data_IF_239352656883
#
_entry.id   IF_239352656883
#
_cell.length_a   1.000
_cell.length_b   1.000
_cell.length_c   1.000
_cell.angle_alpha   90.00
_cell.angle_beta   90.00
_cell.angle_gamma   90.00
#
_symmetry.space_group_name_H-M   'P 1'
#
loop_
_entity.id
_entity.type
_entity.pdbx_description
1 polymer ?
#
# COMPACT_ATOMS: atom_id res chain seq x y z
N UNK A 1 -4.84 61.94 -20.70
CA UNK A 1 -4.83 60.42 -21.48
C UNK A 1 -3.66 59.93 -21.22
N UNK A 2 -3.22 59.79 -20.01
CA UNK A 2 -2.31 58.56 -20.04
C UNK A 2 -1.77 57.72 -20.98
N UNK A 3 -0.50 57.24 -21.51
CA UNK A 3 0.00 56.39 -21.62
C UNK A 3 -0.04 55.35 -20.78
N UNK A 4 -0.46 54.03 -20.97
CA UNK A 4 0.00 52.48 -20.41
C UNK A 4 1.36 52.31 -20.32
N UNK A 5 1.80 51.73 -19.32
CA UNK A 5 2.67 51.67 -18.97
C UNK A 5 3.92 50.17 -19.87
N UNK A 6 4.98 50.26 -20.06
CA UNK A 6 5.53 49.06 -20.64
C UNK A 6 5.24 47.99 -19.40
N UNK A 7 5.39 46.40 -20.14
CA UNK A 7 5.57 45.79 -19.01
C UNK A 7 7.11 45.44 -18.86
N UNK A 8 7.49 45.60 -17.04
CA UNK A 8 8.89 45.08 -17.27
C UNK A 8 9.49 44.41 -17.76
N UNK A 9 10.79 43.94 -18.58
CA UNK A 9 11.14 43.06 -18.88
C UNK A 9 11.95 41.99 -17.89
N UNK A 10 11.42 40.58 -17.61
CA UNK A 10 11.69 39.39 -16.60
C UNK A 10 13.59 39.68 -16.86
N UNK A 11 13.98 39.96 -15.98
CA UNK A 11 15.78 39.74 -15.90
C UNK A 11 15.98 38.32 -15.67
N UNK A 12 16.15 37.81 -17.03
CA UNK A 12 16.74 36.36 -16.87
C UNK A 12 18.11 36.29 -16.29
N UNK A 13 17.77 36.06 -15.18
CA UNK A 13 18.82 35.52 -14.00
C UNK A 13 19.48 34.35 -14.89
N UNK A 14 20.97 34.45 -15.34
CA UNK A 14 21.57 33.61 -15.66
C UNK A 14 22.47 33.36 -14.62
N UNK A 15 22.09 31.91 -13.96
CA UNK A 15 23.36 31.22 -13.01
C UNK A 15 24.68 31.25 -13.70
N UNK A 16 25.48 31.25 -13.26
CA UNK A 16 26.74 30.39 -13.99
C UNK A 16 26.83 28.98 -13.75
N UNK A 17 26.96 28.40 -15.09
CA UNK A 17 26.86 26.89 -15.08
C UNK A 17 28.32 26.64 -14.00
N UNK A 18 27.91 25.82 -13.15
CA UNK A 18 29.24 25.51 -12.67
C UNK A 18 30.03 24.39 -14.10
N UNK A 19 31.46 24.86 -13.86
CA UNK A 19 32.27 23.99 -14.79
C UNK A 19 32.87 22.75 -14.49
N UNK A 20 32.51 21.36 -14.31
CA UNK A 20 32.85 20.21 -14.12
C UNK A 20 33.60 19.91 -15.17
N UNK A 21 34.61 19.34 -14.74
CA UNK A 21 35.70 18.34 -15.93
C UNK A 21 34.75 17.39 -15.88
N UNK A 22 34.88 16.12 -17.54
CA UNK A 22 34.38 15.08 -17.27
C UNK A 22 34.33 14.06 -16.00
N UNK A 23 35.55 14.23 -15.39
CA UNK A 23 36.20 12.94 -14.34
C UNK A 23 35.28 13.66 -13.00
N UNK A 24 34.76 14.48 -12.58
CA UNK A 24 34.38 15.28 -11.56
C UNK A 24 32.72 15.23 -11.79
N UNK A 25 32.57 15.53 -13.32
CA UNK A 25 31.00 15.64 -13.64
C UNK A 25 30.36 13.64 -13.63
N UNK A 26 31.62 12.99 -13.60
CA UNK A 26 30.99 11.10 -14.16
C UNK A 26 30.63 11.33 -15.49
N UNK A 27 29.76 10.07 -15.28
CA UNK A 27 29.12 9.75 -16.71
C UNK A 27 27.98 10.74 -16.74
N UNK A 28 27.57 11.75 -16.80
CA UNK A 28 26.76 12.42 -16.75
C UNK A 28 26.59 13.05 -18.21
N UNK A 29 25.83 12.65 -19.48
CA UNK A 29 25.89 13.27 -20.35
C UNK A 29 24.70 14.36 -20.56
N UNK A 30 24.84 15.30 -20.94
CA UNK A 30 23.72 16.09 -21.19
C UNK A 30 23.15 16.01 -23.47
N UNK A 31 22.92 14.77 -24.08
CA UNK A 31 22.67 14.89 -24.93
C UNK A 31 21.75 15.88 -25.60
N UNK A 32 22.01 16.57 -27.01
CA UNK A 32 21.54 17.60 -27.79
C UNK A 32 19.71 17.64 -27.41
N UNK A 33 19.15 16.26 -27.58
CA UNK A 33 17.92 16.23 -26.97
C UNK A 33 17.20 16.53 -25.69
N UNK A 34 18.37 17.06 -25.01
CA UNK A 34 18.37 17.67 -23.25
C UNK A 34 17.74 16.00 -22.90
N UNK A 35 17.64 14.87 -22.78
CA UNK A 35 18.35 14.00 -22.04
C UNK A 35 19.41 13.57 -21.36
N UNK A 36 19.21 13.39 -20.25
CA UNK A 36 19.99 13.34 -19.16
C UNK A 36 20.58 11.61 -18.92
N UNK A 37 21.96 11.29 -18.90
CA UNK A 37 22.64 9.94 -18.36
C UNK A 37 22.93 10.33 -17.02
N UNK A 38 22.12 8.85 -16.05
CA UNK A 38 22.62 8.79 -14.75
C UNK A 38 23.40 7.73 -14.51
N UNK A 39 23.75 7.84 -13.51
CA UNK A 39 25.45 6.98 -13.54
C UNK A 39 24.70 5.67 -13.14
N UNK A 40 23.65 5.10 -12.41
CA UNK A 40 23.59 4.05 -12.31
C UNK A 40 21.89 3.29 -12.54
N UNK A 41 21.55 3.81 -14.02
CA UNK A 41 20.57 3.35 -14.03
C UNK A 41 20.01 3.82 -15.65
N UNK A 42 19.42 3.32 -16.61
CA UNK A 42 19.17 4.01 -17.78
C UNK A 42 17.44 4.31 -17.44
N UNK A 43 16.70 5.43 -18.07
CA UNK A 43 15.58 5.90 -17.89
C UNK A 43 14.33 5.12 -19.15
N UNK A 44 13.60 4.63 -19.10
CA UNK A 44 12.50 4.33 -19.16
C UNK A 44 12.23 4.75 -20.46
N UNK A 45 12.24 6.01 -20.70
CA UNK A 45 11.78 6.57 -22.34
C UNK A 45 13.11 7.51 -22.43
N UNK A 46 13.65 8.62 -23.62
CA UNK A 46 14.43 9.55 -24.17
C UNK A 46 14.41 10.21 -22.61
N UNK A 47 13.79 10.68 -22.29
CA UNK A 47 14.19 11.37 -20.45
C UNK A 47 13.60 10.77 -19.76
N UNK A 48 14.13 10.85 -18.28
CA UNK A 48 13.58 10.50 -17.47
C UNK A 48 12.28 11.29 -17.27
N UNK A 49 11.24 10.53 -16.44
CA UNK A 49 10.11 10.38 -15.78
C UNK A 49 10.56 11.81 -14.20
N UNK A 50 9.44 12.50 -14.11
CA UNK A 50 9.70 13.24 -12.97
C UNK A 50 9.74 12.30 -11.61
N UNK A 51 9.24 11.19 -11.75
CA UNK A 51 9.33 10.20 -10.78
C UNK A 51 10.60 9.71 -10.59
N UNK A 52 11.59 8.97 -11.65
CA UNK A 52 12.71 9.30 -11.90
C UNK A 52 13.58 9.78 -11.37
N UNK A 53 13.63 11.35 -11.88
CA UNK A 53 13.99 12.10 -11.17
C UNK A 53 14.18 12.36 -9.82
N UNK A 54 13.27 12.18 -8.91
CA UNK A 54 12.83 12.25 -7.53
C UNK A 54 13.05 11.45 -6.65
N UNK A 55 13.35 10.03 -7.09
CA UNK A 55 13.27 8.43 -6.87
C UNK A 55 15.12 8.26 -6.70
N UNK A 56 15.31 8.26 -8.16
CA UNK A 56 16.36 7.73 -8.74
C UNK A 56 17.63 8.24 -8.45
N UNK A 57 17.21 10.01 -8.86
CA UNK A 57 18.56 10.40 -8.76
C UNK A 57 19.12 10.91 -7.51
N UNK A 58 18.39 10.44 -6.46
CA UNK A 58 18.61 10.96 -5.00
C UNK A 58 19.14 10.21 -4.40
N UNK A 59 19.26 8.29 -4.56
CA UNK A 59 19.62 7.79 -4.50
C UNK A 59 21.34 7.89 -4.88
N UNK A 60 22.25 7.40 -3.41
CA UNK A 60 23.84 7.46 -3.45
C UNK A 60 23.87 6.61 -4.78
N UNK A 61 25.11 6.90 -5.58
CA UNK A 61 25.73 5.48 -6.16
C UNK A 61 26.28 4.55 -5.41
N UNK A 62 26.24 3.03 -4.88
CA UNK A 62 27.33 2.78 -4.07
C UNK A 62 28.82 2.43 -3.82
N UNK A 63 29.32 2.80 -5.68
CA UNK A 63 30.34 3.15 -5.75
C UNK A 63 31.43 4.33 -5.96
N UNK A 64 30.58 4.93 -6.04
CA UNK A 64 30.66 6.82 -6.12
C UNK A 64 30.64 7.60 -4.41
N UNK A 65 29.76 7.26 -4.24
CA UNK A 65 29.28 8.09 -2.97
C UNK A 65 30.17 7.67 -1.74
N UNK A 66 30.09 8.77 -0.10
CA UNK A 66 30.66 8.29 0.65
C UNK A 66 29.79 7.39 1.38
N UNK A 67 28.66 6.78 1.47
CA UNK A 67 28.22 6.27 1.64
C UNK A 67 28.62 4.67 1.85
N UNK A 68 29.58 4.05 1.28
CA UNK A 68 30.29 3.53 1.67
C UNK A 68 30.68 3.20 3.23
N UNK A 69 30.86 2.80 4.33
CA UNK A 69 31.54 2.96 5.52
C UNK A 69 30.09 3.79 6.02
N UNK A 70 29.69 4.38 5.88
CA UNK A 70 28.58 5.15 6.69
C UNK A 70 27.97 4.20 7.50
N UNK A 71 27.49 4.67 8.75
CA UNK A 71 26.64 4.07 9.96
C UNK A 71 25.11 4.46 9.72
N UNK A 72 24.58 4.11 9.57
CA UNK A 72 23.11 4.32 8.98
C UNK A 72 22.36 4.07 10.49
N UNK A 73 22.86 2.99 11.54
CA UNK A 73 21.96 2.89 12.59
C UNK A 73 22.85 3.68 13.80
N UNK A 74 21.99 3.67 14.71
CA UNK A 74 22.90 3.44 16.28
C UNK A 74 23.49 2.24 16.62
N UNK A 75 24.57 2.60 17.05
CA UNK A 75 25.13 1.29 17.82
C UNK A 75 25.90 0.51 16.82
N UNK A 76 26.02 -0.89 17.26
CA UNK A 76 27.20 -1.29 16.04
C UNK A 76 26.37 -2.31 15.03
N UNK A 77 25.96 -1.73 14.88
CA UNK A 77 24.63 -2.28 13.49
C UNK A 77 25.61 -2.05 12.42
N UNK A 78 24.94 -3.13 11.21
CA UNK A 78 25.36 -2.65 9.79
C UNK A 78 25.22 -1.26 9.37
N UNK A 79 25.93 -0.98 8.66
CA UNK A 79 25.95 0.23 7.76
C UNK A 79 24.96 0.09 6.60
N UNK A 80 23.93 1.33 6.69
CA UNK A 80 23.69 1.29 5.26
C UNK A 80 21.93 0.59 5.17
N UNK A 81 21.98 0.02 4.14
CA UNK A 81 20.73 -0.66 3.78
C UNK A 81 21.64 -2.11 3.16
N UNK A 82 21.33 -3.11 4.45
CA UNK A 82 22.29 -4.12 3.94
C UNK A 82 20.75 -5.43 2.99
N UNK A 83 21.86 -5.82 1.88
CA UNK A 83 21.56 -6.55 1.14
C UNK A 83 21.07 -7.83 1.86
N UNK A 84 21.09 -8.57 2.80
CA UNK A 84 21.38 -9.25 3.49
C UNK A 84 19.92 -9.27 4.66
N UNK A 85 19.56 -7.96 4.89
CA UNK A 85 18.16 -8.07 5.25
C UNK A 85 16.79 -8.20 4.36
N UNK A 86 16.90 -9.41 3.38
CA UNK A 86 16.06 -10.19 3.17
C UNK A 86 16.66 -11.53 2.55
N UNK A 87 16.27 -12.62 2.69
CA UNK A 87 16.23 -13.42 2.02
C UNK A 87 16.05 -13.66 0.65
N UNK A 88 15.58 -12.59 -0.17
CA UNK A 88 15.64 -12.83 -1.75
C UNK A 88 16.93 -12.01 -1.91
N UNK A 89 17.00 -12.23 -3.51
CA UNK A 89 18.16 -11.60 -4.36
C UNK A 89 17.98 -11.65 -5.31
N UNK A 90 18.50 -10.51 -5.54
CA UNK A 90 18.67 -9.95 -7.17
C UNK A 90 20.03 -9.96 -8.05
N UNK A 91 19.89 -9.81 -9.15
CA UNK A 91 21.39 -9.10 -9.92
C UNK A 91 21.31 -8.06 -9.91
N UNK A 92 20.44 -7.06 -9.64
CA UNK A 92 20.34 -5.59 -9.67
C UNK A 92 18.56 -5.36 -9.34
N UNK A 93 18.60 -4.69 -7.87
CA UNK A 93 17.56 -3.81 -7.27
C UNK A 93 17.62 -2.93 -8.19
N UNK A 94 18.37 -2.25 -8.68
CA UNK A 94 18.23 -0.41 -9.05
C UNK A 94 16.85 -1.17 -10.83
N UNK A 95 16.78 -2.51 -11.09
CA UNK A 95 15.96 -2.60 -11.92
C UNK A 95 14.47 -1.96 -12.03
N UNK A 96 13.86 -2.25 -10.24
CA UNK A 96 12.97 -1.77 -9.82
C UNK A 96 12.29 -0.88 -10.16
N UNK A 97 11.11 -0.51 -10.84
CA UNK A 97 10.56 0.67 -10.74
C UNK A 97 9.00 0.37 -10.33
N UNK A 98 8.36 1.35 -9.79
CA UNK A 98 7.00 1.37 -9.44
C UNK A 98 6.37 1.65 -10.50
N UNK A 99 5.09 0.86 -11.08
CA UNK A 99 4.55 1.57 -11.85
C UNK A 99 3.33 2.26 -12.26
N UNK A 100 2.99 2.45 -10.92
CA UNK A 100 2.29 3.44 -10.64
C UNK A 100 2.76 5.31 -11.03
N UNK A 101 4.09 5.18 -10.60
CA UNK A 101 5.24 6.17 -10.42
C UNK A 101 4.94 7.39 -9.15
N UNK A 102 3.80 6.44 -8.13
CA UNK A 102 3.77 7.29 -6.99
C UNK A 102 5.05 7.82 -5.98
N UNK A 103 5.06 8.99 -5.76
CA UNK A 103 6.30 10.15 -5.15
C UNK A 103 5.39 10.71 -4.17
N UNK A 104 5.78 11.58 -3.03
CA UNK A 104 5.42 12.67 -2.52
C UNK A 104 4.54 13.44 -3.00
N UNK A 105 4.59 13.93 -4.42
CA UNK A 105 3.92 14.89 -4.50
C UNK A 105 2.74 13.96 -5.34
N UNK A 106 2.39 13.05 -5.95
CA UNK A 106 1.82 12.80 -6.45
C UNK A 106 0.65 11.91 -4.95
N UNK A 107 1.13 11.42 -4.17
CA UNK A 107 0.59 10.86 -3.25
C UNK A 107 -0.19 11.89 -2.31
N UNK A 108 0.38 12.84 -2.19
CA UNK A 108 -0.68 14.29 -1.69
C UNK A 108 -1.37 14.84 -2.31
N UNK A 109 -1.02 15.22 -3.69
CA UNK A 109 -2.02 15.16 -4.65
C UNK A 109 -3.53 13.89 -4.81
N UNK A 110 -3.16 13.01 -4.37
CA UNK A 110 -4.09 11.61 -4.76
C UNK A 110 -4.72 11.71 -3.52
N UNK A 111 -4.20 11.78 -2.29
CA UNK A 111 -4.62 11.70 -1.22
C UNK A 111 -5.63 13.24 -0.82
N UNK A 112 -5.23 14.24 -1.08
CA UNK A 112 -6.11 15.34 -1.01
C UNK A 112 -7.55 15.06 -2.15
N UNK A 113 -7.48 14.61 -2.84
CA UNK A 113 -8.96 14.45 -4.03
C UNK A 113 -9.15 13.49 -3.41
N UNK A 114 -8.58 12.16 -2.72
CA UNK A 114 -9.59 11.42 -2.27
C UNK A 114 -11.00 11.68 -0.80
N UNK A 115 -9.57 12.46 -0.26
CA UNK A 115 -10.24 13.23 0.97
C UNK A 115 -11.37 13.85 0.86
N UNK A 116 -10.94 14.69 -0.33
CA UNK A 116 -12.28 16.15 -0.69
C UNK A 116 -13.51 15.40 -0.94
N UNK A 117 -13.48 14.13 -1.94
CA UNK A 117 -14.60 13.03 -2.37
C UNK A 117 -15.19 12.87 -1.18
N UNK A 118 -14.52 12.24 -0.25
CA UNK A 118 -15.10 11.47 0.56
C UNK A 118 -15.86 12.63 1.43
N UNK A 119 -15.43 13.99 2.07
CA UNK A 119 -16.09 14.47 2.57
C UNK A 119 -17.12 15.17 1.64
N UNK A 120 -17.32 14.79 0.41
CA UNK A 120 -18.47 15.98 -0.49
C UNK A 120 -19.56 14.54 -0.11
N UNK A 121 -19.09 13.47 -0.24
CA UNK A 121 -20.38 12.41 -0.35
C UNK A 121 -20.84 12.33 1.36
N UNK A 122 -20.33 12.82 2.33
CA UNK A 122 -20.36 12.94 3.68
C UNK A 122 -21.32 13.51 4.06
N UNK A 123 -20.98 15.23 3.55
CA UNK A 123 -22.16 16.27 3.23
C UNK A 123 -23.08 16.09 2.47
N UNK A 124 -23.28 15.39 1.72
CA UNK A 124 -24.09 14.84 0.37
C UNK A 124 -25.33 14.14 1.22
N UNK A 125 -24.60 13.22 2.13
CA UNK A 125 -25.69 12.06 2.78
C UNK A 125 -26.01 12.47 4.06
N UNK A 126 -25.38 13.69 4.45
CA UNK A 126 -26.22 14.37 5.65
C UNK A 126 -27.41 15.27 5.19
N UNK A 127 -27.25 15.83 3.62
CA UNK A 127 -28.19 17.14 3.23
C UNK A 127 -29.52 16.11 2.97
N UNK A 128 -28.77 14.62 2.67
CA UNK A 128 -30.22 13.95 1.91
C UNK A 128 -30.95 12.93 3.09
N UNK A 129 -30.20 13.13 4.58
CA UNK A 129 -30.89 12.48 5.52
C UNK A 129 -30.51 10.32 5.37
N UNK A 130 -29.52 10.20 4.34
CA UNK A 130 -28.89 9.36 3.77
C UNK A 130 -29.01 8.04 4.98
N UNK A 131 -28.51 8.06 6.10
CA UNK A 131 -28.68 7.34 7.06
C UNK A 131 -29.86 7.12 7.74
N UNK A 132 -31.01 7.25 7.55
CA UNK A 132 -31.92 6.89 7.54
C UNK A 132 -32.55 5.93 6.99
N UNK A 133 -31.84 5.51 5.96
CA UNK A 133 -32.49 4.15 4.93
C UNK A 133 -31.72 2.91 5.23
N UNK A 134 -30.98 3.08 6.60
CA UNK A 134 -30.17 1.99 6.77
C UNK A 134 -30.79 1.22 7.41
N UNK A 135 -30.34 -0.36 7.50
CA UNK A 135 -31.01 -1.70 8.08
C UNK A 135 -30.32 -1.69 9.62
N UNK A 136 -31.42 -1.06 11.20
CA UNK A 136 -30.68 -1.69 12.50
C UNK A 136 -29.39 -2.72 12.02
N UNK A 137 -29.80 -3.75 11.53
CA UNK A 137 -28.80 -4.76 11.22
C UNK A 137 -27.37 -4.44 11.26
N UNK A 138 -27.62 -3.11 9.76
CA UNK A 138 -26.59 -3.36 8.76
C UNK A 138 -25.08 -1.96 9.57
N UNK A 139 -26.28 -1.08 10.86
CA UNK A 139 -25.82 -0.09 11.62
C UNK A 139 -24.79 -0.56 12.34
N UNK A 140 -25.71 -1.33 13.58
CA UNK A 140 -24.85 -2.72 14.33
C UNK A 140 -23.88 -3.35 13.33
N UNK A 141 -23.55 -3.72 12.16
CA UNK A 141 -22.02 -4.03 11.78
C UNK A 141 -21.16 -2.73 11.01
N UNK A 142 -21.35 -2.41 10.87
CA UNK A 142 -20.84 -0.61 10.42
C UNK A 142 -20.01 -0.61 11.74
N UNK A 143 -20.97 0.01 12.92
CA UNK A 143 -20.43 0.23 14.02
C UNK A 143 -18.94 -1.13 14.67
N UNK A 144 -19.24 -2.02 14.57
CA UNK A 144 -18.51 -2.91 15.18
C UNK A 144 -17.61 -3.13 14.29
N UNK A 145 -17.42 -3.47 13.13
CA UNK A 145 -16.61 -4.62 12.32
C UNK A 145 -16.01 -3.47 11.29
N UNK A 146 -16.69 -2.52 10.53
CA UNK A 146 -15.72 -1.28 9.75
C UNK A 146 -14.95 -0.42 10.60
N UNK A 147 -15.32 -0.28 11.72
CA UNK A 147 -13.92 0.33 13.05
C UNK A 147 -13.16 -0.80 13.38
N UNK A 148 -13.31 -2.03 13.62
CA UNK A 148 -12.25 -3.31 13.71
C UNK A 148 -11.42 -2.93 12.66
N UNK A 149 -11.74 -2.93 11.64
CA UNK A 149 -10.69 -2.79 10.26
C UNK A 149 -9.99 -2.07 10.03
N UNK A 150 -10.15 -0.93 11.01
CA UNK A 150 -9.37 0.63 11.05
C UNK A 150 -8.12 0.05 12.20
N UNK A 151 -8.20 -1.00 13.16
CA UNK A 151 -7.03 -1.41 13.64
C UNK A 151 -6.18 -2.10 13.38
N UNK A 152 -6.23 -2.52 12.13
CA UNK A 152 -5.61 -3.54 10.99
C UNK A 152 -5.26 -2.59 10.53
N UNK A 153 -5.52 -1.74 9.17
CA UNK A 153 -4.69 -0.88 8.36
C UNK A 153 -4.02 -0.14 9.42
N UNK A 154 -4.08 0.45 10.43
CA UNK A 154 -3.49 1.15 11.25
C UNK A 154 -1.99 0.56 11.77
N UNK A 155 -2.34 -1.12 12.06
CA UNK A 155 -1.24 -1.74 12.20
C UNK A 155 -0.29 -1.75 11.40
N UNK A 156 -1.05 -2.31 10.09
CA UNK A 156 -0.15 -2.66 8.86
C UNK A 156 0.67 -1.68 8.23
N UNK A 157 0.33 -0.19 8.52
CA UNK A 157 1.19 1.02 8.01
C UNK A 157 2.07 1.33 8.84
N UNK A 158 1.65 1.62 10.24
CA UNK A 158 2.34 1.86 11.41
C UNK A 158 3.82 0.96 11.74
N UNK A 159 3.10 -0.49 11.94
CA UNK A 159 4.44 -1.39 12.55
C UNK A 159 4.87 -1.79 11.42
N UNK A 160 3.99 -2.70 10.60
CA UNK A 160 4.86 -3.11 9.40
C UNK A 160 5.33 -2.30 8.45
N UNK A 161 4.80 -1.35 7.38
CA UNK A 161 5.40 -0.50 6.39
C UNK A 161 6.21 0.30 6.80
N UNK A 162 6.24 0.84 8.34
CA UNK A 162 6.52 2.20 8.52
C UNK A 162 8.09 1.40 8.74
N UNK A 163 8.26 0.21 9.53
CA UNK A 163 9.62 -0.39 9.92
C UNK A 163 10.16 -0.71 8.45
N UNK A 164 9.39 -1.72 8.16
CA UNK A 164 9.99 -2.48 6.90
C UNK A 164 10.91 -1.73 5.88
N UNK A 165 10.14 -0.59 5.39
CA UNK A 165 10.72 0.34 4.22
C UNK A 165 12.20 0.35 4.85
N UNK A 166 12.79 0.57 5.88
CA UNK A 166 13.68 1.42 6.26
C UNK A 166 14.82 0.32 5.76
N UNK A 167 14.50 -0.82 5.81
CA UNK A 167 15.96 -2.00 5.52
C UNK A 167 15.66 -2.26 3.35
N UNK A 168 14.66 -1.62 3.09
CA UNK A 168 14.93 -1.46 1.43
C UNK A 168 16.27 -1.76 1.12
N UNK A 169 16.53 -2.14 -0.15
CA UNK A 169 17.87 -1.88 -0.56
C UNK A 169 17.97 -0.95 -1.75
N UNK A 170 17.05 -0.19 -2.07
CA UNK A 170 17.46 0.84 -3.00
C UNK A 170 15.74 2.03 -2.38
N UNK A 171 16.43 3.57 -3.09
CA UNK A 171 15.55 4.22 -2.88
C UNK A 171 14.27 3.99 -3.56
N UNK A 172 14.36 3.25 -4.41
CA UNK A 172 12.76 3.35 -5.04
C UNK A 172 11.55 1.90 -4.35
N UNK A 173 12.09 1.31 -3.77
CA UNK A 173 11.59 0.02 -3.41
C UNK A 173 11.17 1.29 -2.31
N UNK A 174 12.08 1.71 -1.02
CA UNK A 174 11.97 2.08 -0.15
C UNK A 174 11.11 3.36 -0.28
N UNK A 175 11.04 3.95 -1.49
CA UNK A 175 10.18 5.13 -1.49
C UNK A 175 8.20 4.18 -1.60
N UNK A 176 8.42 2.72 -2.58
CA UNK A 176 7.50 2.32 -3.28
C UNK A 176 6.46 2.01 -1.27
N UNK A 177 7.07 1.41 -0.71
CA UNK A 177 6.70 0.65 0.77
C UNK A 177 6.15 2.33 1.51
N UNK A 178 7.01 3.31 1.79
CA UNK A 178 6.89 4.09 2.31
C UNK A 178 5.47 4.99 1.64
N UNK A 179 5.08 4.88 0.60
CA UNK A 179 3.69 4.84 0.22
C UNK A 179 2.76 4.33 0.00
N UNK A 180 2.86 2.93 0.28
CA UNK A 180 2.14 2.14 0.86
C UNK A 180 1.76 2.33 2.48
N UNK A 181 2.74 2.42 2.80
CA UNK A 181 2.65 3.19 4.37
C UNK A 181 1.58 4.34 4.45
N UNK A 182 1.71 5.22 3.48
CA UNK A 182 1.01 6.31 3.62
C UNK A 182 -0.59 5.96 3.55
N UNK A 183 -1.43 4.79 2.54
CA UNK A 183 -2.22 4.71 1.85
C UNK A 183 -2.85 4.09 3.28
N UNK A 184 -2.06 2.92 3.75
CA UNK A 184 -2.61 2.50 5.16
C UNK A 184 -3.36 3.36 6.31
N UNK A 185 -2.34 4.30 6.41
CA UNK A 185 -2.71 5.50 7.48
C UNK A 185 -3.53 6.19 6.99
N UNK A 186 -3.51 6.62 6.02
CA UNK A 186 -5.13 7.25 5.53
C UNK A 186 -6.28 6.41 5.44
N UNK A 187 -6.00 5.76 4.87
CA UNK A 187 -7.58 5.05 5.14
C UNK A 187 -7.87 4.32 6.68
N UNK A 188 -6.78 4.22 7.40
CA UNK A 188 -7.55 4.34 8.87
C UNK A 188 -8.22 5.51 9.53
N UNK A 189 -7.35 6.47 8.59
CA UNK A 189 -7.71 7.88 9.34
C UNK A 189 -9.15 7.89 9.14
N UNK A 190 -9.50 7.77 7.98
CA UNK A 190 -10.95 8.17 7.19
C UNK A 190 -11.79 7.02 7.43
N UNK A 191 -11.88 5.83 8.05
CA UNK A 191 -12.64 5.31 8.96
C UNK A 191 -12.61 5.88 10.36
N UNK A 192 -11.57 6.12 10.39
CA UNK A 192 -11.94 6.48 12.19
C UNK A 192 -12.85 7.74 12.36
N UNK A 193 -12.88 8.68 11.14
CA UNK A 193 -13.15 10.13 10.79
C UNK A 193 -15.21 9.73 10.42
N UNK A 194 -14.75 9.09 9.37
CA UNK A 194 -16.25 8.28 9.59
C UNK A 194 -17.11 7.62 10.36
N UNK A 195 -16.41 6.96 11.69
CA UNK A 195 -17.25 6.28 12.62
C UNK A 195 -17.07 7.71 13.67
N UNK A 196 -16.31 8.99 13.70
CA UNK A 196 -16.94 9.62 14.46
C UNK A 196 -17.85 10.49 13.69
N UNK A 197 -18.14 10.77 12.63
CA UNK A 197 -19.10 11.41 11.78
C UNK A 197 -20.54 10.61 11.97
N UNK A 198 -20.50 9.39 11.85
CA UNK A 198 -21.68 8.28 12.17
C UNK A 198 -22.49 8.38 13.71
N UNK A 199 -21.34 8.64 14.91
CA UNK A 199 -21.51 8.28 16.43
C UNK A 199 -22.35 10.02 16.41
N UNK A 200 -21.91 11.21 15.42
CA UNK A 200 -22.81 12.15 15.43
C UNK A 200 -23.94 12.46 14.96
N UNK A 201 -24.27 11.60 13.91
CA UNK A 201 -25.20 11.44 12.95
C UNK A 201 -26.23 10.69 13.09
N UNK A 202 -25.78 9.33 14.09
CA UNK A 202 -26.89 7.94 13.96
C UNK A 202 -27.54 8.08 15.55
N UNK A 203 -28.24 8.07 16.00
CA UNK A 203 -28.89 8.07 17.41
C UNK A 203 -28.73 6.74 17.28
N UNK A 204 -27.71 6.40 19.17
CA UNK A 204 -27.02 5.33 19.21
C UNK A 204 -25.97 4.39 18.83
N UNK A 205 -25.29 5.18 17.70
CA UNK A 205 -24.22 4.42 17.32
C UNK A 205 -23.44 4.41 18.21
N UNK A 206 -22.73 3.54 18.86
CA UNK A 206 -20.99 3.78 19.93
C UNK A 206 -20.35 3.85 19.25
N UNK A 207 -19.46 5.22 18.73
CA UNK A 207 -18.31 5.18 18.17
C UNK A 207 -16.76 5.10 18.82
N UNK A 208 -16.94 3.96 20.06
CA UNK A 208 -15.89 3.34 20.48
C UNK A 208 -15.88 1.80 20.73
N UNK A 209 -17.17 1.19 20.07
CA UNK A 209 -17.35 -0.21 20.11
C UNK A 209 -16.25 -1.11 19.63
N UNK A 210 -15.56 -0.59 17.96
CA UNK A 210 -14.88 -1.02 17.58
C UNK A 210 -13.88 -1.65 18.45
N UNK A 211 -12.74 -0.88 19.83
CA UNK A 211 -11.69 -1.00 20.53
C UNK A 211 -11.86 -2.45 21.32
N UNK A 212 -12.95 -2.73 21.78
CA UNK A 212 -13.73 -3.98 22.46
C UNK A 212 -13.88 -5.30 21.36
N UNK A 213 -14.35 -4.65 19.87
CA UNK A 213 -14.44 -5.80 18.36
C UNK A 213 -12.99 -6.43 18.61
N UNK A 214 -12.43 -5.46 18.23
CA UNK A 214 -11.31 -5.37 17.93
C UNK A 214 -9.76 -6.09 19.01
N UNK A 215 -10.77 -5.97 19.86
CA UNK A 215 -9.24 -6.77 21.63
C UNK A 215 -9.95 -7.96 22.15
N UNK A 216 -11.28 -7.94 21.84
CA UNK A 216 -11.81 -9.44 22.52
C UNK A 216 -12.91 -9.99 21.83
N UNK A 217 -13.20 -9.86 20.92
CA UNK A 217 -14.24 -10.63 19.65
C UNK A 217 -13.45 -11.60 19.42
N UNK A 218 -13.69 -13.10 19.06
CA UNK A 218 -13.18 -14.35 18.63
C UNK A 218 -13.09 -14.24 17.35
N UNK A 219 -13.99 -13.12 16.84
CA UNK A 219 -14.19 -13.23 15.20
C UNK A 219 -13.22 -12.22 14.55
N UNK A 220 -12.23 -11.49 15.15
CA UNK A 220 -11.76 -10.39 14.93
C UNK A 220 -9.98 -11.10 15.18
N UNK A 221 -10.11 -11.86 16.24
CA UNK A 221 -8.93 -12.49 16.80
C UNK A 221 -7.26 -13.24 15.07
N UNK A 222 -8.14 -13.74 15.10
CA UNK A 222 -7.19 -14.32 13.27
C UNK A 222 -6.95 -13.01 12.79
N UNK A 223 -7.58 -12.23 12.72
CA UNK A 223 -7.26 -10.96 11.64
C UNK A 223 -6.18 -10.09 12.53
N UNK A 224 -6.23 -9.95 13.35
CA UNK A 224 -5.42 -9.28 15.21
C UNK A 224 -4.07 -10.28 14.84
N UNK A 225 -4.31 -11.04 15.28
CA UNK A 225 -2.62 -12.06 15.03
C UNK A 225 -2.37 -12.15 13.87
N UNK A 226 -2.49 -12.17 12.97
CA UNK A 226 -1.76 -11.68 11.24
C UNK A 226 -0.82 -10.83 11.48
N UNK A 227 -1.70 -9.73 12.00
CA UNK A 227 -1.35 -8.27 11.26
C UNK A 227 -0.22 -8.05 13.31
N UNK A 228 -0.22 -8.94 14.06
CA UNK A 228 0.95 -8.99 15.26
C UNK A 228 2.22 -9.35 14.86
N UNK A 229 1.66 -11.31 13.78
CA UNK A 229 2.55 -11.49 13.30
C UNK A 229 3.76 -11.18 12.08
N UNK A 230 2.60 -10.03 11.28
CA UNK A 230 3.31 -9.27 10.13
C UNK A 230 4.21 -8.23 10.74
N UNK A 231 3.90 -7.78 12.04
CA UNK A 231 4.86 -6.34 12.73
C UNK A 231 6.27 -7.39 13.23
N UNK A 232 5.80 -8.80 13.41
CA UNK A 232 7.23 -9.29 14.20
C UNK A 232 8.25 -9.80 13.04
N UNK A 233 7.82 -10.08 11.97
CA UNK A 233 8.50 -10.78 10.66
C UNK A 233 10.01 -9.55 10.54
N UNK A 234 10.75 -10.29 10.54
CA UNK A 234 12.50 -9.35 10.27
C UNK A 234 12.52 -8.99 9.14
N UNK A 235 12.04 -9.94 8.51
CA UNK A 235 12.47 -9.75 6.48
C UNK A 235 11.63 -8.38 6.04
N UNK A 236 12.18 -7.57 5.74
CA UNK A 236 11.42 -6.73 5.15
C UNK A 236 10.60 -6.87 3.73
N UNK A 237 10.97 -7.70 2.63
CA UNK A 237 10.43 -8.76 1.69
C UNK A 237 9.12 -9.45 1.90
N UNK A 238 9.40 -10.33 3.19
CA UNK A 238 8.40 -11.18 3.52
C UNK A 238 7.28 -10.02 4.26
N UNK A 239 7.53 -9.55 5.14
CA UNK A 239 6.36 -8.50 5.41
C UNK A 239 6.02 -7.92 4.39
N UNK A 240 6.14 -7.34 3.22
CA UNK A 240 5.58 -7.03 2.19
C UNK A 240 4.87 -8.05 1.72
N UNK A 241 5.66 -9.26 0.97
CA UNK A 241 4.99 -10.04 0.22
C UNK A 241 3.51 -10.69 1.12
N UNK A 242 3.75 -11.30 2.66
CA UNK A 242 3.26 -11.59 3.35
C UNK A 242 1.75 -10.26 3.47
N UNK A 243 1.98 -9.11 3.72
CA UNK A 243 0.59 -8.46 3.40
C UNK A 243 0.30 -8.46 2.32
N UNK A 244 0.96 -7.70 1.53
CA UNK A 244 0.17 -7.08 0.49
C UNK A 244 -0.27 -8.57 -0.89
N UNK A 245 0.23 -9.25 -0.96
CA UNK A 245 -0.18 -10.72 -1.88
C UNK A 245 -0.83 -11.89 -0.73
N UNK A 246 -0.78 -11.78 0.04
CA UNK A 246 -1.25 -13.15 0.90
C UNK A 246 -2.45 -12.26 1.31
N UNK A 247 -2.55 -11.76 3.01
CA UNK A 247 -3.09 -11.17 3.65
C UNK A 247 -4.05 -10.50 3.39
N UNK A 248 -3.85 -9.36 2.40
CA UNK A 248 -4.65 -8.50 1.90
C UNK A 248 -5.60 -8.69 0.47
N UNK A 249 -4.88 -10.30 0.03
CA UNK A 249 -6.29 -10.93 -1.07
C UNK A 249 -6.91 -12.19 0.05
N UNK A 250 -6.81 -12.70 1.00
CA UNK A 250 -7.45 -13.50 1.74
C UNK A 250 -8.36 -12.88 2.91
N UNK A 251 -8.02 -11.90 3.25
CA UNK A 251 -8.53 -11.41 4.18
C UNK A 251 -9.30 -9.54 3.93
N UNK A 252 -8.32 -8.92 3.33
CA UNK A 252 -8.64 -7.51 3.23
C UNK A 252 -9.42 -7.08 1.97
N UNK A 253 -9.34 -7.89 1.26
CA UNK A 253 -10.65 -7.95 -0.10
C UNK A 253 -11.37 -8.48 0.11
N UNK A 254 -11.36 -9.76 1.16
CA UNK A 254 -12.55 -10.35 1.15
C UNK A 254 -13.55 -10.19 1.96
N UNK A 255 -13.14 -8.94 3.03
CA UNK A 255 -13.65 -8.24 3.86
C UNK A 255 -14.67 -6.73 3.38
N UNK A 256 -13.41 -6.41 2.90
CA UNK A 256 -13.87 -4.65 2.10
C UNK A 256 -14.96 -5.25 0.77
N UNK A 257 -14.09 -5.92 -0.30
CA UNK A 257 -14.67 -5.74 -1.29
C UNK A 257 -15.92 -7.12 -1.89
N UNK A 258 -15.56 -7.89 -1.02
CA UNK A 258 -16.37 -9.18 -1.21
C UNK A 258 -17.81 -9.11 -0.08
N UNK A 259 -17.28 -8.16 0.68
CA UNK A 259 -18.37 -7.85 2.08
C UNK A 259 -19.07 -6.76 1.49
N UNK A 260 -18.26 -5.75 2.50
CA UNK A 260 -18.77 -4.58 2.48
C UNK A 260 -19.56 -4.11 1.67
N UNK A 261 -18.35 -3.88 0.03
CA UNK A 261 -19.01 -2.78 -0.67
C UNK A 261 -20.13 -3.81 -1.42
N UNK A 262 -20.53 -4.93 -1.43
CA UNK A 262 -21.73 -6.01 -2.15
C UNK A 262 -22.81 -5.76 -1.56
N UNK A 263 -22.73 -5.78 0.36
CA UNK A 263 -23.88 -5.51 1.16
C UNK A 263 -24.54 -4.11 1.43
N UNK A 264 -23.49 -3.35 1.58
CA UNK A 264 -23.90 -2.16 1.91
C UNK A 264 -25.31 -1.52 1.32
N UNK A 265 -24.89 -1.29 0.10
CA UNK A 265 -26.06 -0.48 -0.87
C UNK A 265 -27.46 -1.58 -0.76
N UNK A 266 -27.53 -2.75 -0.47
CA UNK A 266 -28.79 -4.03 0.07
C UNK A 266 -29.30 -3.52 1.26
N UNK A 267 -28.24 -2.71 1.59
CA UNK A 267 -28.87 -1.96 3.22
C UNK A 267 -29.14 -0.83 3.37
N UNK A 268 -29.15 -0.58 2.07
CA UNK A 268 -29.82 1.23 2.01
C UNK A 268 -28.48 2.23 2.13
N UNK A 269 -27.26 1.72 2.12
CA UNK A 269 -25.91 2.19 2.40
C UNK A 269 -25.35 2.60 1.64
N UNK A 270 -25.05 3.96 0.99
CA UNK A 270 -24.66 4.26 -0.44
C UNK A 270 -23.36 5.13 -0.28
N UNK A 271 -23.24 5.25 0.92
CA UNK A 271 -22.00 5.83 1.69
C UNK A 271 -21.00 4.93 2.04
N UNK A 272 -20.75 4.47 2.78
CA UNK A 272 -19.74 3.52 2.55
C UNK A 272 -18.87 2.88 1.83
N UNK A 273 -19.65 2.26 0.78
CA UNK A 273 -19.03 1.83 -0.22
C UNK A 273 -17.99 2.58 -1.18
N UNK A 274 -18.29 4.40 -0.95
CA UNK A 274 -17.30 5.10 -1.57
C UNK A 274 -16.07 5.43 -0.93
N UNK A 275 -15.95 4.95 0.75
CA UNK A 275 -15.24 5.35 1.03
C UNK A 275 -14.17 4.14 1.10
N UNK A 276 -14.54 2.88 1.31
CA UNK A 276 -14.23 1.65 1.27
C UNK A 276 -13.38 1.58 -0.36
N UNK A 277 -14.08 2.14 -1.42
CA UNK A 277 -13.30 1.99 -2.50
C UNK A 277 -12.53 2.56 -2.45
N UNK A 278 -12.25 3.83 -1.93
CA UNK A 278 -11.18 4.66 -2.06
C UNK A 278 -9.79 4.04 -1.27
N UNK A 279 -9.67 2.89 -0.09
CA UNK A 279 -9.12 2.02 0.05
C UNK A 279 -8.67 1.66 -0.32
N UNK A 280 -9.61 0.23 -1.49
CA UNK A 280 -9.37 -0.52 -2.56
C UNK A 280 -8.62 -0.17 -3.77
N UNK A 281 -8.86 1.22 -4.28
CA UNK A 281 -8.14 1.78 -4.91
C UNK A 281 -6.99 1.76 -4.67
N UNK A 282 -6.33 2.35 -3.25
CA UNK A 282 -4.76 2.36 -3.13
C UNK A 282 -4.35 0.75 -2.94
N UNK A 283 -4.89 0.36 -2.38
CA UNK A 283 -4.63 -1.30 -2.63
C UNK A 283 -4.77 -1.84 -3.97
N UNK A 284 -4.91 -1.74 -4.62
CA UNK A 284 -5.12 -1.91 -6.24
C UNK A 284 -3.33 -1.52 -6.54
N UNK A 285 -3.42 -0.28 -6.06
CA UNK A 285 -1.62 0.17 -6.56
C UNK A 285 -0.93 -0.48 -5.64
N UNK A 286 -0.55 -0.97 -4.24
CA UNK A 286 0.37 -1.17 -3.67
C UNK A 286 0.43 -2.78 -4.21
N UNK A 287 -0.31 -3.04 -4.44
CA UNK A 287 -0.70 -4.96 -5.20
C UNK A 287 0.12 -4.63 -6.66
N UNK A 288 -0.01 -3.24 -7.61
CA UNK A 288 0.34 -3.33 -8.48
C UNK A 288 2.13 -3.32 -7.85
N UNK A 289 2.56 -2.43 -7.46
CA UNK A 289 3.98 -2.51 -7.31
C UNK A 289 4.69 -3.55 -6.54
N UNK A 290 3.61 -4.46 -5.70
CA UNK A 290 4.20 -5.55 -5.19
C UNK A 290 4.26 -6.36 -6.60
N UNK A 291 3.67 -6.74 -6.99
CA UNK A 291 3.79 -7.57 -8.10
C UNK A 291 5.14 -7.68 -9.08
N UNK A 292 5.31 -6.10 -9.73
CA UNK A 292 6.15 -5.66 -10.24
C UNK A 292 7.23 -5.93 -9.52
N UNK A 293 7.59 -6.18 -8.40
CA UNK A 293 8.78 -6.15 -7.42
C UNK A 293 8.76 -7.56 -7.70
N UNK A 294 7.99 -8.79 -7.45
CA UNK A 294 8.01 -9.92 -6.77
C UNK A 294 8.60 -10.62 -8.41
N UNK A 295 7.63 -9.90 -9.36
CA UNK A 295 7.85 -10.34 -10.82
C UNK A 295 9.12 -10.02 -11.22
N UNK A 296 9.85 -9.45 -10.68
CA UNK A 296 11.51 -8.59 -11.19
C UNK A 296 12.09 -9.90 -10.54
N UNK A 297 11.95 -10.80 -9.17
CA UNK A 297 12.44 -11.25 -8.54
C UNK A 297 12.63 -12.73 -8.99
N UNK A 298 11.41 -13.15 -9.31
CA UNK A 298 11.16 -14.50 -9.60
C UNK A 298 11.47 -14.90 -10.94
N UNK A 299 11.81 -13.97 -12.06
CA UNK A 299 12.55 -13.81 -12.69
C UNK A 299 14.21 -13.65 -13.35
N UNK A 300 14.57 -13.34 -12.10
CA UNK A 300 16.08 -12.77 -11.76
C UNK A 300 16.48 -14.19 -12.75
N UNK A 301 17.69 -13.66 -13.78
CA UNK A 301 18.25 -14.80 -13.91
C UNK A 301 19.10 -15.70 -13.46
N UNK A 302 19.61 -15.39 -12.57
CA UNK A 302 20.77 -16.03 -11.52
C UNK A 302 19.87 -16.28 -10.53
N UNK A 303 19.44 -15.52 -9.39
CA UNK A 303 18.66 -15.93 -8.75
C UNK A 303 17.15 -16.25 -8.42
N UNK A 304 16.25 -16.10 -9.29
CA UNK A 304 15.24 -16.73 -9.56
C UNK A 304 14.68 -17.49 -8.90
N UNK A 305 15.24 -19.14 -9.17
CA UNK A 305 14.70 -19.97 -8.51
C UNK A 305 14.93 -20.11 -6.65
N UNK A 306 16.29 -19.65 -6.77
CA UNK A 306 16.16 -19.51 -5.12
C UNK A 306 15.04 -18.86 -4.62
N UNK A 307 14.84 -17.46 -5.40
CA UNK A 307 13.62 -16.54 -4.90
C UNK A 307 11.92 -17.21 -4.35
N UNK A 308 12.09 -18.39 -6.15
CA UNK A 308 10.72 -18.39 -5.72
C UNK A 308 10.81 -19.97 -4.78
N UNK A 309 11.72 -20.72 -3.98
CA UNK A 309 11.55 -21.38 -2.94
C UNK A 309 11.90 -20.18 -1.76
N UNK A 310 12.26 -19.36 -1.71
CA UNK A 310 12.46 -18.40 -0.51
C UNK A 310 10.38 -18.32 -0.62
N UNK A 311 9.92 -17.51 -1.55
CA UNK A 311 8.94 -17.25 -1.51
C UNK A 311 7.27 -18.33 -1.13
N UNK A 312 7.87 -19.47 -1.68
CA UNK A 312 7.27 -20.67 -1.66
C UNK A 312 7.02 -21.08 0.04
N UNK A 313 8.37 -21.20 0.50
CA UNK A 313 8.34 -21.16 1.92
C UNK A 313 6.88 -19.92 2.80
N UNK A 314 7.20 -18.59 2.67
CA UNK A 314 6.51 -17.68 3.03
C UNK A 314 4.95 -17.81 2.99
N UNK A 315 4.58 -18.50 1.16
CA UNK A 315 3.15 -18.93 1.47
C UNK A 315 2.76 -19.99 1.98
N UNK A 316 3.83 -20.95 2.21
CA UNK A 316 3.35 -22.01 3.01
C UNK A 316 3.44 -21.97 4.88
N UNK A 317 4.05 -20.88 5.13
CA UNK A 317 3.79 -20.16 6.43
C UNK A 317 2.34 -19.23 6.18
N UNK A 318 2.27 -18.18 5.28
CA UNK A 318 1.15 -17.26 5.91
C UNK A 318 0.10 -17.49 5.04
N UNK A 319 -0.02 -18.40 4.11
CA UNK A 319 -1.58 -18.60 3.53
C UNK A 319 -2.37 -19.32 4.60
N UNK A 320 -1.87 -20.57 5.29
CA UNK A 320 -2.88 -20.67 6.72
C UNK A 320 -3.33 -20.31 7.24
N UNK A 321 -2.17 -19.10 7.81
CA UNK A 321 -2.71 -18.17 8.46
C UNK A 321 -3.70 -16.85 8.19
N UNK A 322 -3.49 -16.91 7.17
CA UNK A 322 -4.50 -15.82 6.85
C UNK A 322 -5.95 -16.71 6.19
N UNK A 323 -6.05 -17.95 6.12
CA UNK A 323 -7.16 -18.55 5.40
C UNK A 323 -7.77 -18.60 6.91
N UNK A 324 -7.02 -19.12 7.87
CA UNK A 324 -7.60 -19.33 9.65
C UNK A 324 -8.60 -17.80 9.83
N UNK A 325 -7.89 -17.00 9.55
CA UNK A 325 -8.59 -15.47 10.05
C UNK A 325 -9.67 -15.21 9.20
N UNK A 326 -9.79 -15.39 7.94
CA UNK A 326 -10.93 -15.19 7.14
C UNK A 326 -12.19 -16.58 7.42
N UNK A 327 -11.45 -17.77 7.93
CA UNK A 327 -12.80 -18.41 8.36
C UNK A 327 -13.34 -17.96 9.96
N UNK A 328 -12.53 -17.64 11.01
CA UNK A 328 -12.86 -16.70 11.57
C UNK A 328 -13.89 -15.29 11.76
N UNK A 329 -13.72 -14.77 10.41
CA UNK A 329 -14.56 -13.74 10.26
C UNK A 329 -16.01 -14.20 9.71
N UNK A 330 -16.47 -15.46 9.30
CA UNK A 330 -17.44 -15.75 8.53
C UNK A 330 -18.74 -15.75 9.17
N UNK A 331 -18.78 -15.24 10.78
CA UNK A 331 -20.10 -15.28 11.35
C UNK A 331 -20.44 -13.62 10.90
N UNK A 332 -19.61 -12.54 10.57
CA UNK A 332 -20.19 -11.27 9.82
C UNK A 332 -21.04 -11.11 8.89
N UNK A 333 -20.68 -12.24 8.22
CA UNK A 333 -21.35 -12.23 6.76
C UNK A 333 -23.19 -12.79 7.12
N UNK A 334 -23.47 -13.15 8.30
CA UNK A 334 -24.92 -13.21 8.58
C UNK A 334 -25.43 -12.04 9.58
N UNK A 335 -24.62 -11.43 10.21
CA UNK A 335 -24.56 -10.22 10.79
C UNK A 335 -25.75 -9.09 10.09
N UNK A 336 -25.48 -8.76 9.00
CA UNK A 336 -26.55 -8.10 8.28
C UNK A 336 -28.26 -8.07 8.20
N UNK A 337 -28.00 -9.92 8.51
CA UNK A 337 -29.73 -10.05 8.48
C UNK A 337 -30.40 -10.38 6.93
N UNK A 338 -30.30 -9.43 5.96
CA UNK A 338 -31.20 -8.92 4.98
C UNK A 338 -30.02 -9.33 3.84
N UNK A 339 -30.62 -9.61 2.56
CA UNK A 339 -29.25 -9.51 1.83
C UNK A 339 -28.41 -10.06 1.75
N UNK A 340 -27.81 -10.97 2.86
CA UNK A 340 -26.30 -11.47 2.43
C UNK A 340 -25.94 -12.23 1.63
N UNK A 341 -24.92 -12.25 1.37
CA UNK A 341 -24.24 -13.20 0.76
C UNK A 341 -23.88 -14.42 0.97
N UNK A 342 -23.33 -15.69 0.86
CA UNK A 342 -22.53 -17.15 0.97
C UNK A 342 -21.65 -16.87 1.21
N UNK A 343 -20.84 -16.65 2.48
CA UNK A 343 -19.31 -16.42 2.69
C UNK A 343 -18.63 -17.59 1.80
N UNK A 344 -18.70 -18.61 1.60
CA UNK A 344 -18.41 -19.52 0.87
C UNK A 344 -18.18 -19.10 -1.00
N UNK A 345 -18.87 -18.35 -1.31
CA UNK A 345 -18.60 -17.62 -2.95
C UNK A 345 -17.69 -16.39 -2.54
N UNK A 346 -17.87 -15.69 -1.58
CA UNK A 346 -16.56 -14.20 -1.13
C UNK A 346 -15.68 -14.89 -1.03
N UNK A 347 -15.53 -16.46 -0.14
CA UNK A 347 -13.83 -16.77 0.00
C UNK A 347 -13.16 -17.15 -0.96
N UNK A 348 -14.79 -18.18 -1.89
CA UNK A 348 -13.48 -18.44 -3.07
C UNK A 348 -12.88 -17.49 -4.17
N UNK A 349 -14.08 -16.24 -4.51
CA UNK A 349 -13.46 -15.09 -5.20
C UNK A 349 -12.12 -14.61 -4.48
N UNK A 350 -12.08 -14.54 -3.26
CA UNK A 350 -10.67 -14.01 -2.33
C UNK A 350 -9.47 -15.18 -3.05
N UNK A 351 -9.67 -16.46 -2.79
CA UNK A 351 -8.79 -17.35 -2.98
C UNK A 351 -8.40 -17.31 -4.47
N UNK A 352 -9.27 -17.04 -5.33
CA UNK A 352 -9.33 -17.30 -6.77
C UNK A 352 -8.25 -15.29 -7.51
N UNK A 353 -8.56 -14.98 -6.52
CA UNK A 353 -7.35 -13.85 -6.77
C UNK A 353 -6.64 -13.64 -6.62
N UNK A 354 -6.07 -14.40 -4.91
CA UNK A 354 -4.32 -14.94 -4.86
C UNK A 354 -4.02 -15.54 -5.72
N UNK A 355 -4.87 -16.98 -6.24
CA UNK A 355 -4.08 -18.31 -7.60
C UNK A 355 -4.05 -17.07 -8.38
N UNK A 356 -4.76 -16.10 -9.12
CA UNK A 356 -4.12 -15.37 -10.09
C UNK A 356 -2.90 -14.46 -10.22
N UNK A 357 -2.84 -14.27 -8.84
CA UNK A 357 -1.20 -13.01 -8.23
C UNK A 357 -0.26 -14.58 -8.21
N UNK A 358 -0.32 -15.11 -7.63
CA UNK A 358 0.81 -16.24 -7.52
C UNK A 358 0.86 -16.36 -9.06
N UNK A 359 0.28 -17.04 -9.69
CA UNK A 359 0.08 -17.50 -11.48
C UNK A 359 1.00 -15.90 -12.25
N UNK A 360 0.98 -15.35 -12.11
CA UNK A 360 1.87 -13.79 -12.50
C UNK A 360 2.85 -13.63 -12.06
N UNK A 361 3.02 -14.64 -10.68
CA UNK A 361 4.71 -14.49 -9.86
C UNK A 361 5.66 -15.70 -10.36
N UNK A 362 4.60 -16.52 -11.27
CA UNK A 362 5.53 -17.86 -11.54
C UNK A 362 5.78 -18.48 -9.94
N UNK A 363 4.74 -18.66 -9.14
CA UNK A 363 4.53 -19.29 -8.08
C UNK A 363 3.75 -20.72 -8.06
N UNK A 364 4.45 -21.44 -7.64
CA UNK A 364 3.55 -22.81 -6.53
C UNK A 364 2.10 -22.43 -6.02
N UNK A 365 0.89 -22.41 -6.49
CA UNK A 365 -0.07 -23.11 -5.62
C UNK A 365 -0.38 -23.88 -4.25
N UNK A 366 -0.69 -23.00 -3.28
CA UNK A 366 -0.62 -23.70 -1.78
C UNK A 366 -1.41 -24.71 -2.25
N UNK A 367 -1.41 -26.21 -1.01
CA UNK A 367 -2.75 -26.88 -1.58
C UNK A 367 -4.29 -26.15 -1.03
N UNK A 368 -3.96 -25.51 0.43
CA UNK A 368 -4.84 -24.73 1.23
C UNK A 368 -5.62 -24.15 0.72
N UNK A 369 -5.37 -23.67 -1.03
CA UNK A 369 -5.89 -22.51 -1.77
C UNK A 369 -7.03 -23.63 -2.68
N UNK A 370 -6.92 -24.68 -2.49
CA UNK A 370 -7.77 -25.75 -3.03
C UNK A 370 -9.11 -26.45 -2.43
N UNK A 371 -8.69 -25.95 -0.74
CA UNK A 371 -9.60 -26.82 0.53
C UNK A 371 -10.87 -25.29 1.09
#
# INVERSE_FOLDING_TARGET
MTAPAEPATKSERSFPKPEFTDAEAGALEFPSSGSRSYNYFTPAKLRATTYEDVTFDVQPDPARHLSQGWIYGFGDGPGGYPHEWTALKSTDWHKFRDPNEEWEQTIYRNNANAVRQIQQNLDNAKLADAYNSWTPAWTKFVERNLGAWMHAEHGLGLHVFMAAQRSAPTNMINNAMAVNCAHKLRFAQDLALYNLDLSESLSGFDGSAHRAVWQDDAVWQGVRRNVELLTAAGDWAEALFATNVVFEQLVGVLFRSHLVMQIAARNGDYVTPSLVGSGEHDYNRDLGYSRALFALLTRDEEHGAHNREVLGGWLAKWVPLSIAAARELQPIWSQPQERTIPFAESFEAAKSGLRSVLADLDLDQPEELNR
#
